data_IF_240053429734
#
_entry.id   IF_240053429734
#
_cell.length_a   1.000
_cell.length_b   1.000
_cell.length_c   1.000
_cell.angle_alpha   90.00
_cell.angle_beta   90.00
_cell.angle_gamma   90.00
#
_symmetry.space_group_name_H-M   'P 1'
#
loop_
_entity.id
_entity.type
_entity.pdbx_description
1 polymer ?
#
# COMPACT_ATOMS: atom_id res chain seq x y z
N UNK A 1 20.25 -42.50 -11.28
CA UNK A 1 19.17 -41.77 -10.82
C UNK A 1 19.66 -40.98 -9.90
N UNK A 2 20.92 -40.78 -9.21
CA UNK A 2 20.66 -39.70 -8.09
C UNK A 2 20.98 -38.12 -8.83
N UNK A 3 21.24 -37.99 -10.01
CA UNK A 3 20.76 -36.93 -11.10
C UNK A 3 19.55 -36.38 -11.27
N UNK A 4 18.79 -37.17 -11.25
CA UNK A 4 16.84 -36.99 -11.20
C UNK A 4 16.80 -36.61 -9.83
N UNK A 5 17.20 -36.60 -8.94
CA UNK A 5 16.33 -36.32 -7.35
C UNK A 5 16.98 -35.15 -7.34
N UNK A 6 18.24 -34.32 -7.44
CA UNK A 6 18.49 -33.48 -7.80
C UNK A 6 17.86 -31.95 -8.47
N UNK A 7 17.75 -32.50 -9.46
CA UNK A 7 16.76 -31.39 -10.17
C UNK A 7 15.26 -31.31 -9.82
N UNK A 8 14.54 -32.42 -9.66
CA UNK A 8 13.30 -31.67 -8.71
C UNK A 8 13.69 -31.43 -7.46
N UNK A 9 14.33 -31.17 -6.91
CA UNK A 9 14.70 -30.39 -5.56
C UNK A 9 15.27 -28.68 -5.62
N UNK A 10 15.42 -28.92 -6.78
CA UNK A 10 15.93 -27.35 -7.57
C UNK A 10 14.56 -26.25 -8.21
N UNK A 11 13.40 -27.40 -8.40
CA UNK A 11 12.37 -26.59 -8.86
C UNK A 11 11.73 -26.68 -8.07
N UNK A 12 11.52 -27.40 -6.89
CA UNK A 12 10.54 -26.56 -5.85
C UNK A 12 11.36 -25.51 -5.10
N UNK A 13 12.53 -24.82 -5.33
CA UNK A 13 12.82 -23.92 -4.74
C UNK A 13 12.31 -22.59 -5.72
N UNK A 14 12.63 -22.88 -6.75
CA UNK A 14 11.83 -21.81 -7.86
C UNK A 14 10.18 -21.39 -7.44
N UNK A 15 9.37 -21.95 -6.62
CA UNK A 15 8.09 -22.00 -6.61
C UNK A 15 7.68 -21.12 -4.83
N UNK A 16 8.70 -20.96 -4.04
CA UNK A 16 8.89 -20.61 -3.08
C UNK A 16 8.59 -18.96 -2.96
N UNK A 17 9.06 -18.05 -3.92
CA UNK A 17 9.35 -16.79 -4.47
C UNK A 17 8.03 -16.01 -4.98
N UNK A 18 6.93 -16.20 -5.23
CA UNK A 18 5.86 -15.83 -5.56
C UNK A 18 4.50 -15.46 -4.86
N UNK A 19 4.86 -14.89 -3.32
CA UNK A 19 3.96 -14.60 -2.75
C UNK A 19 4.11 -13.13 -2.27
N UNK A 20 2.88 -12.71 -2.69
CA UNK A 20 2.51 -11.03 -2.30
C UNK A 20 2.62 -11.12 -0.89
N UNK A 21 3.53 -9.61 -0.82
CA UNK A 21 3.50 -9.40 0.73
C UNK A 21 2.18 -8.70 1.17
N UNK A 22 1.63 -9.07 2.61
CA UNK A 22 0.66 -8.41 2.88
C UNK A 22 1.31 -7.43 3.42
N UNK A 23 -0.15 -6.27 3.69
CA UNK A 23 -0.12 -4.72 4.48
C UNK A 23 0.06 -4.91 5.73
N UNK A 24 0.89 -4.67 6.64
CA UNK A 24 1.34 -4.67 8.05
C UNK A 24 0.52 -2.82 8.46
N UNK A 25 -0.42 -3.12 9.88
CA UNK A 25 -1.00 -1.84 9.80
C UNK A 25 -1.05 -1.73 11.35
N UNK A 26 -1.28 -0.54 11.71
CA UNK A 26 -1.53 0.04 13.05
C UNK A 26 -2.31 1.17 13.36
N UNK A 27 -2.98 1.03 14.73
CA UNK A 27 -3.93 2.20 14.88
C UNK A 27 -4.20 2.34 16.30
N UNK A 28 -4.65 3.66 16.66
CA UNK A 28 -5.02 3.48 17.97
C UNK A 28 -6.66 2.51 18.05
N UNK A 29 -7.70 2.93 17.87
CA UNK A 29 -8.82 1.30 17.23
C UNK A 29 -8.82 1.00 16.52
N UNK A 30 -9.49 -0.25 16.42
CA UNK A 30 -9.63 -1.10 15.72
C UNK A 30 -11.32 -1.57 15.44
N UNK A 31 -12.15 -1.97 14.25
CA UNK A 31 -13.06 -2.33 14.45
C UNK A 31 -14.01 -3.09 13.34
N UNK A 32 -14.87 -3.99 13.27
CA UNK A 32 -15.41 -4.46 12.04
C UNK A 32 -16.95 -3.75 12.01
N UNK A 33 -17.54 -3.50 11.09
CA UNK A 33 -18.69 -3.13 10.52
C UNK A 33 -19.72 -3.75 9.09
N UNK A 34 -19.92 -5.15 9.38
CA UNK A 34 -19.79 -5.31 8.02
C UNK A 34 -21.28 -4.87 7.76
N UNK A 35 -22.48 -4.49 8.09
CA UNK A 35 -23.30 -3.91 7.18
C UNK A 35 -23.02 -2.70 6.67
N UNK A 36 -22.37 -1.78 7.49
CA UNK A 36 -21.59 -0.92 6.35
C UNK A 36 -20.46 -0.56 5.58
N UNK A 37 -19.53 -1.46 6.36
CA UNK A 37 -18.21 -1.79 5.69
C UNK A 37 -17.92 -2.97 5.41
N UNK A 38 -18.25 -4.14 4.62
CA UNK A 38 -18.44 -5.41 4.31
C UNK A 38 -16.95 -5.77 4.34
N UNK A 39 -16.52 -6.57 4.77
CA UNK A 39 -15.07 -7.14 4.46
C UNK A 39 -13.67 -6.29 5.12
N UNK A 40 -14.07 -5.21 5.50
CA UNK A 40 -13.00 -4.16 6.02
C UNK A 40 -13.34 -4.48 7.18
N UNK A 41 -11.92 -3.99 7.93
CA UNK A 41 -11.51 -3.76 9.33
C UNK A 41 -11.29 -2.34 9.14
N UNK A 42 -11.79 -1.56 10.17
CA UNK A 42 -11.97 0.12 10.29
C UNK A 42 -10.91 0.54 10.92
N UNK A 43 -10.09 1.17 11.25
CA UNK A 43 -8.97 1.45 11.88
C UNK A 43 -8.88 3.56 12.22
N UNK A 44 -9.03 3.41 13.33
CA UNK A 44 -9.72 5.10 13.86
C UNK A 44 -7.87 5.52 14.87
N UNK A 45 -7.98 6.71 14.17
CA UNK A 45 -6.72 7.36 15.28
C UNK A 45 -5.39 6.80 14.75
N UNK A 46 -4.47 7.69 14.82
CA UNK A 46 -2.92 7.45 14.40
C UNK A 46 -2.52 6.32 13.60
N UNK A 47 -3.61 6.33 12.48
CA UNK A 47 -3.43 4.90 11.47
C UNK A 47 -2.27 5.11 10.81
N UNK A 48 -1.55 4.01 10.82
CA UNK A 48 0.29 3.86 9.92
C UNK A 48 0.09 2.65 9.50
N UNK A 49 0.19 2.68 8.20
CA UNK A 49 0.52 1.25 6.88
C UNK A 49 1.55 1.23 6.71
N UNK A 50 2.31 0.15 6.83
CA UNK A 50 3.85 -0.37 5.52
C UNK A 50 4.02 -1.22 4.92
N UNK A 51 4.19 -1.06 3.85
CA UNK A 51 4.19 -2.09 2.77
C UNK A 51 5.21 -1.98 2.24
N UNK A 52 6.74 -3.03 1.92
CA UNK A 52 7.58 -3.38 1.03
C UNK A 52 7.92 -1.81 0.98
N UNK A 53 8.98 -0.93 1.99
CA UNK A 53 9.29 0.33 1.67
C UNK A 53 8.46 1.31 1.85
N UNK A 54 7.29 1.33 1.86
CA UNK A 54 6.29 2.67 1.74
C UNK A 54 5.81 2.63 3.20
N UNK A 55 5.31 3.81 3.27
CA UNK A 55 4.90 3.86 4.63
C UNK A 55 3.76 5.01 4.30
N UNK A 56 2.55 4.88 5.05
CA UNK A 56 1.30 5.54 4.90
C UNK A 56 0.64 5.81 6.53
N UNK A 57 0.15 7.21 6.59
CA UNK A 57 -0.20 7.52 8.07
C UNK A 57 -1.27 8.22 7.74
N UNK A 58 -2.23 8.11 8.47
CA UNK A 58 -3.85 9.34 8.11
C UNK A 58 -4.74 8.86 9.52
N UNK A 59 -5.64 9.35 9.41
CA UNK A 59 -6.89 9.39 10.62
C UNK A 59 -7.19 8.38 10.82
N UNK A 60 -7.91 8.13 9.30
CA UNK A 60 -8.92 6.59 9.66
C UNK A 60 -8.33 6.15 8.38
N UNK A 61 -8.96 4.35 8.30
CA UNK A 61 -8.59 3.89 7.36
C UNK A 61 -9.43 2.76 7.41
N UNK A 62 -9.67 1.73 5.96
CA UNK A 62 -10.37 0.90 6.19
C UNK A 62 -9.57 -0.46 5.05
N UNK A 63 -9.33 -1.15 5.78
CA UNK A 63 -8.46 -1.98 4.99
C UNK A 63 -8.91 -3.53 5.18
N UNK A 64 -9.05 -3.85 4.11
CA UNK A 64 -9.74 -5.12 3.47
C UNK A 64 -8.88 -5.84 2.79
N UNK A 65 -8.84 -7.14 4.12
CA UNK A 65 -7.73 -8.07 4.06
C UNK A 65 -7.96 -8.87 2.83
N UNK A 66 -8.79 -9.69 2.20
CA UNK A 66 -9.09 -10.37 1.32
C UNK A 66 -8.12 -10.10 0.20
N UNK A 67 -8.41 -8.82 -0.02
CA UNK A 67 -8.00 -7.72 -0.94
C UNK A 67 -6.68 -6.82 -1.26
N UNK A 68 -5.77 -7.18 0.14
CA UNK A 68 -4.68 -6.54 -0.06
C UNK A 68 -4.68 -4.76 0.15
N UNK A 69 -5.92 -4.52 0.69
CA UNK A 69 -6.22 -3.34 0.12
C UNK A 69 -6.72 -2.30 1.08
N UNK A 70 -5.94 -0.68 1.28
CA UNK A 70 -6.01 0.12 1.77
C UNK A 70 -7.07 1.58 1.48
N UNK A 71 -7.88 1.62 2.20
CA UNK A 71 -8.70 2.99 1.67
C UNK A 71 -8.27 4.17 3.03
N UNK A 72 -6.94 5.12 2.63
CA UNK A 72 -6.77 6.03 3.92
C UNK A 72 -7.75 7.32 3.89
N UNK A 73 -7.96 8.15 4.74
CA UNK A 73 -8.83 9.07 4.97
C UNK A 73 -8.70 10.12 5.90
N UNK A 74 -8.32 11.41 5.55
CA UNK A 74 -8.11 12.47 6.29
C UNK A 74 -6.34 12.62 6.51
N UNK A 75 -5.51 13.71 6.21
CA UNK A 75 -4.26 13.22 6.46
C UNK A 75 -3.68 12.75 5.90
N UNK A 76 -3.53 12.25 4.77
CA UNK A 76 -3.02 11.00 4.67
C UNK A 76 -1.73 11.90 4.06
N UNK A 77 -0.57 10.85 4.46
CA UNK A 77 1.03 11.02 4.38
C UNK A 77 1.76 9.62 3.77
N UNK A 78 2.59 10.00 2.34
CA UNK A 78 2.88 8.74 1.75
C UNK A 78 3.84 8.82 1.64
N UNK A 79 5.26 8.00 2.67
CA UNK A 79 6.44 8.45 2.14
C UNK A 79 7.17 7.07 1.26
N UNK A 80 7.64 6.88 0.64
CA UNK A 80 7.93 6.07 -0.77
C UNK A 80 9.55 5.90 -0.28
N UNK A 81 10.34 5.32 0.40
CA UNK A 81 11.96 4.60 0.18
C UNK A 81 12.32 6.50 1.16
N UNK A 82 13.74 6.68 0.75
CA UNK A 82 14.43 8.27 1.69
C UNK A 82 13.69 9.38 0.84
N UNK A 83 13.18 9.69 -0.34
CA UNK A 83 13.62 10.48 -0.77
C UNK A 83 11.88 10.99 -1.31
N UNK A 84 10.61 10.41 -1.99
CA UNK A 84 9.37 10.76 -1.82
C UNK A 84 8.85 10.66 -1.04
N UNK A 85 7.51 11.88 -1.05
CA UNK A 85 6.65 12.13 0.32
C UNK A 85 5.65 12.61 -0.29
N UNK A 86 4.32 12.34 -0.49
CA UNK A 86 3.00 12.80 -0.54
C UNK A 86 1.91 12.75 0.76
N UNK A 87 1.03 14.05 0.35
CA UNK A 87 0.00 14.48 0.85
C UNK A 87 -0.96 14.31 0.45
N UNK A 88 -1.93 14.01 1.07
CA UNK A 88 -3.69 14.12 0.56
C UNK A 88 -4.60 14.20 1.28
N UNK A 89 -5.83 14.69 0.58
CA UNK A 89 -7.11 14.24 1.83
C UNK A 89 -6.92 12.67 2.31
N UNK A 90 -7.28 11.96 0.66
CA UNK A 90 -7.71 10.91 0.44
C UNK A 90 -6.26 9.71 -0.06
N UNK A 91 -6.21 8.98 0.33
CA UNK A 91 -5.74 7.92 -0.83
C UNK A 91 -6.19 5.91 -0.74
N UNK A 92 -6.38 5.35 -1.70
CA UNK A 92 -6.19 4.30 -1.66
C UNK A 92 -4.70 3.40 -2.43
N UNK A 93 -4.66 2.00 -1.61
CA UNK A 93 -3.32 1.58 -1.76
C UNK A 93 -3.60 0.05 -2.35
N UNK A 94 -3.34 -0.50 -3.25
CA UNK A 94 -3.48 -1.66 -3.34
C UNK A 94 -2.35 -2.05 -3.49
N UNK A 95 -1.92 -3.15 -2.51
CA UNK A 95 -0.64 -4.15 -1.56
C UNK A 95 -0.41 -4.69 -3.11
N UNK A 96 -1.67 -5.64 -3.57
CA UNK A 96 -0.47 -6.35 -4.67
C UNK A 96 -0.32 -5.87 -6.23
N UNK A 97 -0.58 -4.98 -6.53
CA UNK A 97 -0.49 -4.13 -7.85
C UNK A 97 0.66 -2.91 -7.01
N UNK A 98 0.76 -2.82 -6.40
CA UNK A 98 1.93 -1.33 -5.75
C UNK A 98 0.80 0.11 -6.67
N UNK A 99 0.02 -0.07 -6.47
CA UNK A 99 -0.87 1.11 -7.23
C UNK A 99 -1.24 2.42 -6.14
N UNK A 100 -1.33 3.59 -6.32
CA UNK A 100 -1.89 4.43 -5.30
C UNK A 100 -2.52 5.27 -6.28
N UNK A 101 -3.59 5.86 -5.42
CA UNK A 101 -4.55 6.63 -6.35
C UNK A 101 -4.92 7.68 -5.09
N UNK A 102 -4.86 9.06 -4.97
CA UNK A 102 -4.89 9.82 -4.42
C UNK A 102 -5.61 11.03 -4.66
N UNK A 103 -6.17 11.60 -4.23
CA UNK A 103 -6.85 12.94 -4.02
C UNK A 103 -7.34 13.74 -3.01
N UNK A 104 -7.42 14.85 -3.48
CA UNK A 104 -7.88 15.69 -2.18
C UNK A 104 -6.78 16.74 -2.45
N UNK A 105 -6.05 17.94 -3.07
CA UNK A 105 -4.86 18.53 -2.35
C UNK A 105 -4.01 17.95 -2.42
N UNK A 106 -3.19 17.01 -3.65
CA UNK A 106 -2.66 16.41 -3.52
C UNK A 106 -1.10 16.92 -3.90
N UNK A 107 0.14 16.70 -3.65
CA UNK A 107 0.99 17.10 -3.36
C UNK A 107 2.11 16.17 -2.63
N UNK A 108 3.46 16.19 -4.28
CA UNK A 108 3.87 15.23 -4.30
C UNK A 108 5.51 15.43 -3.87
N UNK A 109 6.49 15.10 -3.29
CA UNK A 109 7.64 15.93 -3.30
C UNK A 109 8.98 14.90 -3.60
N UNK A 110 9.59 15.02 -4.62
CA UNK A 110 11.33 14.48 -4.12
C UNK A 110 12.17 15.55 -4.28
N UNK A 111 13.53 15.06 -4.28
CA UNK A 111 14.45 16.15 -4.05
C UNK A 111 15.04 16.87 -5.40
N UNK A 112 14.30 16.77 -6.16
CA UNK A 112 14.26 17.46 -7.58
C UNK A 112 13.08 18.31 -8.23
N UNK A 113 11.59 18.01 -7.21
CA UNK A 113 10.53 18.34 -8.27
C UNK A 113 9.35 18.28 -7.26
N UNK A 114 8.02 19.36 -6.93
CA UNK A 114 6.85 19.40 -5.94
C UNK A 114 5.79 19.43 -7.47
N UNK A 115 4.54 18.36 -7.13
CA UNK A 115 4.25 18.60 -8.31
C UNK A 115 2.67 18.65 -7.74
N UNK A 116 1.78 19.23 -7.56
CA UNK A 116 0.49 19.64 -7.24
C UNK A 116 -0.65 19.02 -8.36
N UNK A 117 -1.18 18.25 -8.18
CA UNK A 117 -3.20 17.73 -8.57
C UNK A 117 -3.84 17.68 -7.61
N UNK A 118 -4.87 17.76 -8.01
CA UNK A 118 -6.12 17.01 -7.89
C UNK A 118 -6.12 16.10 -7.11
N UNK A 119 -5.72 15.37 -8.48
CA UNK A 119 -5.70 13.53 -8.42
C UNK A 119 -4.19 13.24 -9.20
N UNK A 120 -3.73 12.00 -8.08
CA UNK A 120 -2.85 11.44 -8.55
C UNK A 120 -2.59 10.29 -8.90
N UNK A 121 -2.21 9.29 -9.62
CA UNK A 121 -2.15 7.73 -10.06
C UNK A 121 -0.43 7.78 -9.97
N UNK A 122 0.08 6.81 -8.78
CA UNK A 122 1.47 7.09 -8.38
C UNK A 122 1.35 5.25 -8.70
N UNK A 123 2.48 4.80 -9.87
CA UNK A 123 2.57 3.22 -9.68
C UNK A 123 3.85 2.93 -9.22
N UNK A 124 4.41 2.52 -8.04
CA UNK A 124 5.43 2.05 -7.47
C UNK A 124 5.92 1.14 -8.09
N UNK A 125 5.18 -0.20 -8.64
CA UNK A 125 5.78 -1.07 -9.49
C UNK A 125 6.32 -1.02 -10.50
N UNK A 126 6.21 0.37 -11.23
CA UNK A 126 6.65 1.00 -12.92
C UNK A 126 7.58 2.24 -12.32
N UNK A 127 7.04 2.63 -11.25
CA UNK A 127 7.77 3.93 -11.05
C UNK A 127 7.38 5.16 -11.73
N UNK A 128 5.94 4.24 -11.85
CA UNK A 128 4.76 6.23 -12.97
C UNK A 128 4.21 6.77 -12.38
N UNK A 129 4.02 8.27 -12.59
CA UNK A 129 3.36 9.62 -11.63
C UNK A 129 2.31 9.34 -13.52
N UNK A 130 0.99 9.44 -13.09
CA UNK A 130 -0.36 9.69 -13.60
C UNK A 130 -1.01 11.24 -13.07
N UNK A 131 -1.31 11.98 -13.62
CA UNK A 131 -1.99 13.34 -12.97
C UNK A 131 -2.36 14.03 -14.33
#
# INVERSE_FOLDING_TARGET
MKRIFFLLLALFVLSANAQTKKILYNAKLQDTDEQKYPGATRLIGEVRMVHEGAILTCQQALYYKEKNFFKAIGNVYLKQGDTITQTSDYAYYDGNSKQVLSWGNVILKDPTMVLTSDTLQFDRLNQKLYY
#
